data_IF_985888809417
#
_entry.id   IF_985888809417
#
_cell.length_a   1.000
_cell.length_b   1.000
_cell.length_c   1.000
_cell.angle_alpha   90.00
_cell.angle_beta   90.00
_cell.angle_gamma   90.00
#
_symmetry.space_group_name_H-M   'P 1'
#
loop_
_entity.id
_entity.type
_entity.pdbx_description
1 polymer ?
#
# COMPACT_ATOMS: atom_id res chain seq x y z
N UNK A 1 16.66 29.49 -5.30
CA UNK A 1 16.38 29.52 -3.39
C UNK A 1 15.13 30.01 -3.52
N UNK A 2 13.90 29.51 -3.47
CA UNK A 2 12.88 30.05 -3.06
C UNK A 2 12.66 29.78 -1.40
N UNK A 3 12.64 30.69 -0.68
CA UNK A 3 12.04 30.59 0.69
C UNK A 3 11.44 30.17 1.11
N UNK A 4 11.22 28.99 2.34
CA UNK A 4 10.05 28.45 2.81
C UNK A 4 9.14 29.82 2.87
N UNK A 5 7.86 29.90 2.53
CA UNK A 5 7.11 30.67 3.14
C UNK A 5 6.98 30.79 4.60
N UNK A 6 6.20 29.49 5.37
CA UNK A 6 6.39 29.36 6.47
C UNK A 6 7.66 29.40 7.78
N UNK A 7 8.31 29.64 7.18
CA UNK A 7 9.06 30.13 8.21
C UNK A 7 8.79 31.36 8.76
N UNK A 8 8.76 30.39 10.39
CA UNK A 8 7.98 31.66 11.57
C UNK A 8 6.61 31.74 11.87
N UNK A 9 6.04 30.69 11.26
CA UNK A 9 4.57 30.44 11.54
C UNK A 9 4.56 29.08 12.22
N UNK A 10 4.43 29.68 13.85
CA UNK A 10 3.65 28.67 14.67
C UNK A 10 2.72 27.62 14.38
N UNK A 11 2.51 26.62 14.49
CA UNK A 11 1.94 25.67 14.61
C UNK A 11 1.09 26.01 15.48
N UNK A 12 -0.20 25.90 15.13
CA UNK A 12 -1.54 26.30 16.63
C UNK A 12 -1.63 24.63 17.20
N UNK A 13 -0.40 23.89 17.61
CA UNK A 13 -0.14 23.01 18.26
C UNK A 13 0.87 23.77 19.54
N UNK A 14 0.90 25.20 19.28
CA UNK A 14 1.96 25.39 20.64
C UNK A 14 1.09 25.84 21.63
N UNK A 15 0.10 25.59 22.06
CA UNK A 15 -0.29 25.90 23.79
C UNK A 15 -0.19 24.56 24.11
N UNK A 16 0.70 24.14 24.10
CA UNK A 16 1.51 22.78 25.02
C UNK A 16 2.13 23.57 25.94
N UNK A 17 1.39 23.44 27.70
CA UNK A 17 1.76 23.96 28.32
C UNK A 17 3.48 22.92 28.99
N UNK A 18 4.68 23.36 29.16
CA UNK A 18 5.43 23.20 29.03
C UNK A 18 5.71 22.41 30.92
N UNK A 19 5.24 21.06 30.99
CA UNK A 19 6.13 20.91 32.15
C UNK A 19 7.79 20.65 32.02
N UNK A 20 8.19 21.11 33.71
CA UNK A 20 9.26 20.84 33.96
C UNK A 20 10.16 19.96 34.82
N UNK A 21 11.13 19.17 35.15
CA UNK A 21 11.18 18.64 35.78
C UNK A 21 12.13 19.45 36.92
N UNK A 22 12.44 18.94 37.80
CA UNK A 22 13.03 19.44 39.30
C UNK A 22 14.47 19.82 38.79
N UNK A 23 15.23 19.09 38.03
CA UNK A 23 16.17 20.13 37.31
C UNK A 23 16.28 21.14 36.03
N UNK A 24 15.02 21.55 35.93
CA UNK A 24 14.71 22.62 34.94
C UNK A 24 14.77 21.98 33.78
N UNK A 25 14.71 20.69 33.49
CA UNK A 25 14.36 20.39 31.93
C UNK A 25 13.42 20.50 31.19
N UNK A 26 12.90 21.15 30.42
CA UNK A 26 11.52 20.51 29.63
C UNK A 26 10.97 19.32 29.51
N UNK A 27 10.28 18.86 29.96
CA UNK A 27 9.89 17.11 30.10
C UNK A 27 8.53 17.29 28.64
N UNK A 28 9.32 16.69 27.34
CA UNK A 28 8.24 16.80 26.79
C UNK A 28 6.76 15.94 26.52
N UNK A 29 5.96 16.59 26.53
CA UNK A 29 4.57 16.26 26.84
C UNK A 29 4.47 15.16 26.03
N UNK A 30 3.56 13.90 26.96
CA UNK A 30 3.21 13.14 26.49
C UNK A 30 2.40 13.18 25.46
N UNK A 31 2.92 13.37 24.16
CA UNK A 31 1.58 13.24 23.05
C UNK A 31 1.16 12.11 23.11
N UNK A 32 -0.41 12.54 23.04
CA UNK A 32 -1.66 11.54 23.35
C UNK A 32 -1.20 11.05 22.17
N UNK A 33 -1.67 9.41 22.06
CA UNK A 33 -1.68 9.01 20.77
C UNK A 33 -3.40 9.32 20.11
N UNK A 34 -4.03 9.95 20.79
CA UNK A 34 -5.02 10.17 20.05
C UNK A 34 -4.86 10.99 18.65
N UNK A 35 -4.78 9.96 17.64
CA UNK A 35 -5.20 10.76 16.30
C UNK A 35 -6.52 11.26 16.24
N UNK A 36 -6.45 12.02 15.75
CA UNK A 36 -8.09 13.10 16.01
C UNK A 36 -8.57 12.61 13.84
N UNK A 37 -8.89 11.45 13.77
CA UNK A 37 -9.76 10.92 12.85
C UNK A 37 -10.36 12.01 11.85
N UNK A 38 -9.76 11.55 10.26
CA UNK A 38 -10.75 12.43 9.13
C UNK A 38 -12.31 12.89 9.33
N UNK A 39 -13.08 13.35 8.93
CA UNK A 39 -13.92 13.55 8.88
C UNK A 39 -15.11 12.34 7.96
N UNK A 40 -16.34 11.95 8.62
CA UNK A 40 -17.01 10.72 7.56
C UNK A 40 -17.16 11.89 6.61
N UNK A 41 -17.08 11.15 5.30
CA UNK A 41 -17.25 10.82 4.17
C UNK A 41 -19.06 10.56 3.63
N UNK A 42 -19.64 11.29 2.59
CA UNK A 42 -20.88 10.83 2.31
C UNK A 42 -20.40 10.57 0.83
N UNK A 43 -20.00 8.96 0.37
CA UNK A 43 -19.92 8.78 -0.52
C UNK A 43 -20.84 8.78 -1.71
N UNK A 44 -22.03 9.26 -1.58
CA UNK A 44 -23.35 9.36 -2.23
C UNK A 44 -23.49 10.31 -2.89
N UNK A 45 -22.52 10.89 -2.29
CA UNK A 45 -22.47 12.72 -3.26
C UNK A 45 -21.54 13.23 -3.97
N UNK A 46 -20.15 12.27 -4.19
CA UNK A 46 -19.16 12.11 -4.80
C UNK A 46 -19.19 11.19 -6.27
N UNK A 47 -18.95 11.96 -7.23
CA UNK A 47 -18.88 11.37 -8.58
C UNK A 47 -17.78 10.49 -8.79
N UNK A 48 -18.15 9.35 -8.96
CA UNK A 48 -15.91 8.31 -8.99
C UNK A 48 -16.19 8.39 -10.48
N UNK A 49 -15.11 8.36 -10.75
CA UNK A 49 -14.97 7.70 -12.27
C UNK A 49 -15.00 6.10 -12.32
N UNK A 50 -15.31 5.47 -12.77
CA UNK A 50 -15.76 3.63 -13.44
C UNK A 50 -13.97 3.40 -13.63
N UNK A 51 -13.17 2.21 -12.95
CA UNK A 51 -12.56 2.16 -13.67
C UNK A 51 -12.38 0.07 -13.83
N UNK A 52 -10.68 -0.24 -14.34
CA UNK A 52 -11.04 -1.83 -14.24
C UNK A 52 -10.36 -2.08 -13.11
N UNK A 53 -11.08 -3.43 -12.70
CA UNK A 53 -10.74 -4.08 -11.79
C UNK A 53 -10.13 -5.60 -12.12
N UNK A 54 -10.28 -6.22 -13.28
CA UNK A 54 -10.30 -7.58 -13.45
C UNK A 54 -9.15 -7.84 -14.52
N UNK A 55 -7.41 -7.44 -13.80
CA UNK A 55 -6.20 -7.78 -15.23
C UNK A 55 -5.85 -9.57 -15.19
N UNK A 56 -6.61 -9.88 -14.52
CA UNK A 56 -6.48 -11.73 -14.61
C UNK A 56 -7.18 -12.14 -16.09
N UNK A 57 -6.47 -13.23 -16.68
CA UNK A 57 -6.77 -13.89 -17.79
C UNK A 57 -6.47 -15.51 -16.96
N UNK A 58 -7.13 -16.29 -16.92
CA UNK A 58 -6.68 -17.61 -17.03
C UNK A 58 -5.77 -18.24 -17.58
N UNK A 59 -4.83 -18.56 -17.78
CA UNK A 59 -3.68 -19.46 -18.18
C UNK A 59 -4.48 -20.70 -18.78
N UNK A 60 -4.23 -21.24 -19.88
CA UNK A 60 -4.80 -22.38 -20.59
C UNK A 60 -4.41 -23.68 -19.94
N UNK A 61 -2.99 -23.75 -19.56
CA UNK A 61 -2.95 -24.79 -18.83
C UNK A 61 -3.33 -24.89 -17.16
N UNK A 62 -3.81 -23.58 -16.62
CA UNK A 62 -4.33 -23.89 -15.05
C UNK A 62 -6.05 -23.89 -15.46
N UNK A 63 -6.32 -23.44 -16.85
CA UNK A 63 -7.93 -23.85 -16.90
C UNK A 63 -8.32 -25.35 -17.22
N UNK A 64 -7.34 -26.08 -17.75
CA UNK A 64 -7.17 -27.21 -18.43
C UNK A 64 -7.47 -28.65 -16.84
N UNK A 65 -6.70 -27.94 -15.93
CA UNK A 65 -7.04 -29.03 -14.43
C UNK A 65 -7.90 -29.31 -14.41
N UNK A 66 -8.26 -30.48 -13.75
CA UNK A 66 -9.32 -31.31 -13.21
C UNK A 66 -8.97 -30.70 -11.75
N UNK A 67 -10.32 -30.92 -11.10
CA UNK A 67 -10.24 -30.20 -9.52
C UNK A 67 -9.42 -31.55 -8.52
N UNK A 68 -9.37 -32.72 -8.99
CA UNK A 68 -8.38 -33.46 -8.40
C UNK A 68 -6.96 -32.79 -8.39
N UNK A 69 -6.27 -32.62 -9.63
CA UNK A 69 -4.89 -32.14 -9.68
C UNK A 69 -4.88 -30.58 -9.33
N UNK A 70 -6.26 -29.61 -9.06
CA UNK A 70 -6.03 -28.08 -8.94
C UNK A 70 -6.09 -28.80 -7.23
N UNK A 71 -6.49 -29.76 -6.52
CA UNK A 71 -6.41 -30.18 -4.89
C UNK A 71 -5.01 -30.59 -4.61
N UNK A 72 -4.21 -31.49 -5.53
CA UNK A 72 -3.29 -31.66 -5.18
C UNK A 72 -1.81 -30.36 -5.27
N UNK A 73 -2.70 -29.81 -6.44
CA UNK A 73 -1.73 -28.59 -6.17
C UNK A 73 -1.14 -27.65 -5.29
N UNK A 74 -2.51 -27.60 -4.67
CA UNK A 74 -2.74 -26.45 -3.44
C UNK A 74 -1.81 -27.22 -2.12
N UNK A 75 -2.41 -28.71 -1.89
CA UNK A 75 -1.71 -29.30 -0.97
C UNK A 75 0.33 -29.37 -1.26
N UNK A 76 0.17 -29.14 -2.49
CA UNK A 76 2.15 -29.36 -2.87
C UNK A 76 2.82 -27.95 -2.62
N UNK A 77 2.01 -27.03 -2.71
CA UNK A 77 2.25 -25.16 -2.69
C UNK A 77 1.62 -25.19 -1.00
N UNK A 78 1.34 -26.03 -0.01
CA UNK A 78 0.73 -25.86 1.24
C UNK A 78 -0.28 -24.61 1.18
N UNK A 79 -1.09 -24.67 0.38
CA UNK A 79 -2.33 -23.18 0.08
C UNK A 79 -3.21 -24.00 0.55
N UNK A 80 -4.08 -23.47 1.84
CA UNK A 80 -4.82 -23.05 2.16
C UNK A 80 -6.12 -22.11 2.15
N UNK A 81 -7.18 -22.48 1.71
CA UNK A 81 -8.10 -20.98 0.61
C UNK A 81 -9.49 -21.23 1.59
N UNK A 82 -10.35 -20.11 2.30
CA UNK A 82 -11.56 -20.09 2.48
C UNK A 82 -12.32 -19.41 1.85
N UNK A 83 -13.38 -19.38 1.73
CA UNK A 83 -14.41 -18.83 1.06
C UNK A 83 -15.36 -19.11 -0.48
N UNK A 84 -16.17 -18.61 -0.72
CA UNK A 84 -17.30 -19.02 -1.86
C UNK A 84 -15.92 -18.67 -3.44
N UNK A 85 -15.79 -19.85 -4.17
CA UNK A 85 -14.92 -19.76 -5.09
C UNK A 85 -14.22 -19.22 -5.08
N UNK A 86 -12.75 -20.33 -4.62
CA UNK A 86 -11.47 -19.39 -4.38
C UNK A 86 -10.67 -20.08 -6.13
N UNK A 87 -9.90 -18.92 -6.49
CA UNK A 87 -9.47 -18.97 -7.87
C UNK A 87 -8.58 -20.23 -7.45
N UNK A 88 -8.23 -20.83 -8.92
CA UNK A 88 -7.48 -21.98 -8.91
C UNK A 88 -5.30 -21.31 -8.95
N UNK A 89 -5.15 -22.28 -8.18
CA UNK A 89 -3.53 -22.08 -8.16
C UNK A 89 -2.79 -21.76 -9.26
N UNK A 90 -2.18 -21.03 -9.55
CA UNK A 90 -0.90 -21.02 -10.16
C UNK A 90 0.51 -21.41 -9.68
N UNK A 91 1.00 -21.94 -11.16
CA UNK A 91 2.30 -22.74 -10.35
C UNK A 91 3.75 -21.93 -10.67
N UNK A 92 3.40 -21.06 -11.73
CA UNK A 92 4.67 -20.37 -12.82
C UNK A 92 3.92 -18.93 -12.62
N UNK A 93 5.00 -17.96 -12.55
CA UNK A 93 4.51 -16.37 -13.37
C UNK A 93 4.72 -16.50 -14.63
N UNK A 94 4.66 -17.07 -15.52
CA UNK A 94 4.20 -17.00 -16.86
C UNK A 94 2.64 -17.12 -17.01
N UNK A 95 2.06 -17.51 -16.06
CA UNK A 95 0.41 -18.04 -15.91
C UNK A 95 -0.73 -16.66 -15.52
N UNK A 96 0.42 -15.50 -15.26
CA UNK A 96 -0.12 -14.62 -14.76
C UNK A 96 -0.55 -13.59 -16.15
N UNK A 97 0.06 -13.75 -17.01
CA UNK A 97 0.01 -13.22 -18.38
C UNK A 97 0.51 -11.87 -18.42
N UNK A 98 1.60 -11.60 -17.38
CA UNK A 98 2.65 -9.78 -17.08
C UNK A 98 3.68 -9.73 -18.77
N UNK A 99 3.14 -8.19 -18.63
CA UNK A 99 4.48 -8.01 -19.83
C UNK A 99 5.83 -8.25 -19.99
N UNK A 100 6.79 -8.29 -20.73
CA UNK A 100 7.90 -8.78 -20.81
C UNK A 100 8.59 -7.30 -19.95
N UNK A 101 8.37 -6.06 -19.89
CA UNK A 101 8.99 -5.58 -18.73
C UNK A 101 8.41 -5.91 -17.64
N UNK A 102 8.01 -5.96 -17.26
CA UNK A 102 7.53 -6.72 -15.77
C UNK A 102 7.74 -8.12 -15.28
N UNK A 103 7.98 -8.68 -16.45
CA UNK A 103 8.53 -10.49 -16.42
C UNK A 103 9.73 -10.19 -16.23
N UNK A 104 11.07 -9.74 -16.91
CA UNK A 104 12.47 -9.48 -16.47
C UNK A 104 12.20 -8.43 -15.36
N UNK A 105 11.55 -7.85 -14.66
CA UNK A 105 11.77 -7.31 -13.61
C UNK A 105 11.68 -8.17 -12.36
N UNK A 106 10.40 -8.91 -12.48
CA UNK A 106 10.48 -9.97 -11.71
C UNK A 106 11.94 -10.87 -11.70
N UNK A 107 12.02 -11.43 -13.21
CA UNK A 107 13.36 -12.36 -13.53
C UNK A 107 14.39 -12.37 -12.22
N UNK A 108 14.54 -10.91 -12.45
CA UNK A 108 16.07 -10.18 -11.98
C UNK A 108 15.70 -9.67 -10.32
N UNK A 109 14.76 -9.84 -9.63
CA UNK A 109 13.82 -9.92 -8.50
C UNK A 109 13.88 -11.40 -7.96
N UNK A 110 14.07 -12.22 -8.80
CA UNK A 110 13.60 -13.95 -8.01
C UNK A 110 14.02 -14.46 -6.52
N UNK A 111 15.52 -13.96 -6.69
CA UNK A 111 16.05 -14.36 -5.77
C UNK A 111 15.49 -14.19 -4.32
N UNK A 112 14.82 -13.06 -3.95
CA UNK A 112 14.52 -12.71 -3.04
C UNK A 112 12.61 -12.58 -2.61
N UNK A 113 12.43 -13.46 -3.68
CA UNK A 113 11.06 -13.28 -3.25
C UNK A 113 10.34 -15.30 -2.91
N UNK A 114 9.48 -15.04 -1.58
CA UNK A 114 8.97 -16.57 -1.44
C UNK A 114 7.92 -16.83 -2.11
N UNK A 115 7.86 -17.61 -3.81
CA UNK A 115 7.29 -17.99 -4.50
C UNK A 115 5.69 -18.40 -4.25
N UNK A 116 6.23 -19.58 -3.54
CA UNK A 116 5.02 -20.52 -2.98
C UNK A 116 3.86 -20.51 -2.34
N UNK A 117 3.80 -19.61 -1.38
CA UNK A 117 2.92 -19.04 -0.53
C UNK A 117 2.22 -17.99 -1.10
N UNK A 118 2.34 -17.46 -1.96
CA UNK A 118 1.94 -15.94 -2.47
C UNK A 118 1.32 -15.90 -3.91
N UNK A 119 0.50 -17.02 -4.44
CA UNK A 119 0.58 -17.54 -5.61
C UNK A 119 -1.53 -17.01 -5.75
N UNK A 120 -2.16 -17.53 -4.68
CA UNK A 120 -3.69 -17.42 -4.85
C UNK A 120 -3.82 -16.10 -4.29
N UNK A 121 -3.00 -15.63 -3.76
CA UNK A 121 -2.96 -13.97 -3.47
C UNK A 121 -3.02 -12.95 -4.59
N UNK A 122 -2.12 -13.29 -5.13
CA UNK A 122 -1.70 -12.24 -6.61
C UNK A 122 -3.04 -12.84 -7.60
N UNK A 123 -3.05 -14.15 -7.90
CA UNK A 123 -4.23 -14.35 -8.70
C UNK A 123 -5.85 -13.63 -8.03
N UNK A 124 -6.46 -13.87 -6.75
CA UNK A 124 -7.11 -13.12 -6.33
C UNK A 124 -7.02 -11.35 -6.32
N UNK A 125 -5.93 -10.98 -6.00
CA UNK A 125 -6.05 -9.88 -6.14
C UNK A 125 -6.07 -9.48 -7.37
N UNK A 126 -5.26 -9.40 -8.62
CA UNK A 126 -5.86 -9.62 -10.37
C UNK A 126 -6.96 -9.47 -10.62
N UNK A 127 -8.01 -10.54 -10.04
CA UNK A 127 -9.42 -10.60 -9.84
C UNK A 127 -10.25 -9.55 -9.48
N UNK A 128 -9.59 -8.35 -9.13
CA UNK A 128 -9.89 -7.14 -8.01
C UNK A 128 -10.96 -7.66 -7.09
N UNK A 129 -10.78 -8.94 -6.70
CA UNK A 129 -11.60 -9.03 -5.70
C UNK A 129 -10.57 -8.72 -3.76
N UNK A 130 -11.14 -7.95 -3.00
CA UNK A 130 -10.67 -8.19 -1.45
C UNK A 130 -10.23 -9.65 -1.20
N UNK A 131 -9.50 -9.21 -0.38
CA UNK A 131 -8.45 -10.25 0.01
C UNK A 131 -7.78 -9.98 1.44
N UNK A 132 -8.05 -11.33 2.22
CA UNK A 132 -7.06 -10.95 4.00
C UNK A 132 -6.17 -12.25 3.60
N UNK A 133 -5.27 -11.90 4.10
CA UNK A 133 -3.92 -12.43 3.87
C UNK A 133 -3.11 -12.72 4.93
N UNK A 134 -2.38 -13.74 5.55
CA UNK A 134 -2.11 -14.41 7.06
C UNK A 134 -0.83 -15.30 6.87
N UNK A 135 -0.10 -14.84 6.54
CA UNK A 135 1.72 -15.08 6.45
C UNK A 135 2.60 -15.74 7.47
N UNK A 136 2.78 -16.28 7.57
CA UNK A 136 3.38 -16.86 9.12
C UNK A 136 4.86 -16.13 9.13
N UNK A 137 6.09 -15.68 8.29
CA UNK A 137 6.88 -15.24 8.13
C UNK A 137 7.15 -13.80 7.29
N UNK A 138 5.86 -12.83 7.48
CA UNK A 138 5.81 -11.37 7.77
C UNK A 138 5.85 -11.06 5.94
N UNK A 139 6.39 -11.92 5.01
CA UNK A 139 7.08 -11.28 4.02
C UNK A 139 5.51 -11.03 2.55
N UNK A 140 4.51 -10.25 3.15
CA UNK A 140 3.95 -9.86 2.36
C UNK A 140 3.51 -9.19 0.92
N UNK A 141 4.83 -8.56 0.98
CA UNK A 141 5.73 -7.32 -0.41
C UNK A 141 5.03 -7.90 -1.96
N UNK A 142 5.51 -9.33 -1.96
CA UNK A 142 5.46 -10.29 -3.26
C UNK A 142 4.00 -10.62 -3.86
N UNK A 143 3.14 -10.27 -2.90
CA UNK A 143 1.53 -10.40 -3.34
C UNK A 143 1.17 -9.47 -3.78
N UNK A 144 1.20 -8.24 -3.23
CA UNK A 144 0.13 -7.36 -3.61
C UNK A 144 1.19 -6.29 -4.51
N UNK A 145 2.53 -6.08 -4.63
CA UNK A 145 3.55 -5.34 -5.56
C UNK A 145 2.95 -5.39 -6.55
N UNK A 146 2.86 -6.78 -7.65
CA UNK A 146 2.79 -7.14 -8.36
C UNK A 146 1.79 -6.58 -9.22
N UNK A 147 0.72 -7.70 -8.71
CA UNK A 147 -1.17 -6.93 -9.08
C UNK A 147 -1.40 -5.50 -8.98
N UNK A 148 -0.53 -4.68 -7.75
CA UNK A 148 -0.83 -3.40 -7.75
C UNK A 148 -0.27 -2.74 -8.88
N UNK A 149 1.17 -2.60 -9.60
CA UNK A 149 1.44 -2.27 -10.72
C UNK A 149 0.47 -2.57 -11.84
N UNK A 150 0.46 -3.65 -11.94
CA UNK A 150 -0.85 -4.08 -13.63
C UNK A 150 -1.95 -3.36 -13.45
N UNK A 151 -2.27 -3.05 -12.11
CA UNK A 151 -3.62 -2.12 -11.78
C UNK A 151 -2.90 -0.72 -12.01
N UNK A 152 -2.06 -0.24 -12.01
CA UNK A 152 -1.62 1.00 -12.04
C UNK A 152 -1.43 1.61 -13.42
N UNK A 153 -0.65 0.47 -14.14
CA UNK A 153 -0.59 0.31 -15.72
C UNK A 153 -1.93 -0.64 -16.74
N UNK A 154 -3.30 -0.46 -15.88
CA UNK A 154 -4.35 -0.63 -16.69
C UNK A 154 -4.53 0.09 -17.57
N UNK A 155 -5.41 -0.18 -18.34
CA UNK A 155 -5.70 0.92 -20.13
C UNK A 155 -6.43 2.30 -19.67
N UNK A 156 -7.18 2.19 -18.35
CA UNK A 156 -7.77 3.55 -17.94
C UNK A 156 -7.20 4.30 -17.56
N UNK A 157 -6.15 3.70 -16.70
CA UNK A 157 -5.55 4.73 -15.70
C UNK A 157 -4.39 5.98 -16.46
N UNK A 158 -4.10 5.78 -17.71
CA UNK A 158 -3.29 6.63 -19.22
C UNK A 158 -4.14 7.79 -19.16
N UNK A 159 -5.52 8.16 -19.18
CA UNK A 159 -6.13 9.29 -19.31
C UNK A 159 -6.34 10.23 -17.85
N UNK A 160 -5.48 10.08 -16.88
CA UNK A 160 -5.73 10.95 -15.58
C UNK A 160 -3.97 10.95 -15.39
N UNK A 161 -2.85 11.61 -15.62
CA UNK A 161 -1.61 11.87 -14.95
C UNK A 161 -1.63 12.07 -13.34
N UNK A 162 -2.65 11.90 -12.52
CA UNK A 162 -2.27 12.29 -10.99
C UNK A 162 -2.96 11.31 -10.41
N UNK A 163 -3.13 9.95 -10.59
CA UNK A 163 -3.43 8.89 -9.86
C UNK A 163 -2.43 8.68 -8.41
N UNK A 164 -3.71 8.58 -7.76
CA UNK A 164 -2.91 8.50 -6.13
C UNK A 164 -3.32 6.93 -5.92
N UNK A 165 -2.60 5.93 -5.58
CA UNK A 165 -2.53 4.64 -5.06
C UNK A 165 -2.19 4.91 -3.68
N UNK A 166 -2.60 4.33 -2.66
CA UNK A 166 -2.01 4.29 -1.43
C UNK A 166 -2.08 2.84 -0.75
N UNK A 167 -0.57 2.57 -0.39
CA UNK A 167 -0.44 1.64 0.40
C UNK A 167 -0.44 2.14 2.05
N UNK A 168 -1.20 1.67 3.09
CA UNK A 168 -1.31 2.13 4.44
C UNK A 168 -0.54 1.30 5.17
N UNK A 169 0.24 1.30 5.14
CA UNK A 169 0.92 0.74 6.44
C UNK A 169 1.52 0.79 7.82
N UNK A 170 1.32 0.30 8.92
CA UNK A 170 1.45 0.04 10.25
C UNK A 170 2.10 1.60 10.99
N UNK A 171 1.78 1.60 11.96
CA UNK A 171 2.00 2.94 13.27
C UNK A 171 3.04 2.28 13.92
N UNK A 172 3.88 1.62 13.96
CA UNK A 172 4.90 1.20 15.03
C UNK A 172 6.14 2.34 14.52
N UNK A 173 6.93 2.38 15.80
CA UNK A 173 8.21 3.53 15.98
C UNK A 173 9.03 2.72 14.79
N UNK A 174 9.49 3.65 13.73
CA UNK A 174 10.94 3.64 12.69
C UNK A 174 10.68 3.34 11.80
N UNK A 175 10.58 3.98 10.86
CA UNK A 175 11.43 3.74 9.50
C UNK A 175 12.10 2.59 9.06
N UNK A 176 11.73 1.41 8.89
CA UNK A 176 12.25 0.56 8.51
C UNK A 176 11.27 -0.39 7.63
N UNK A 177 9.96 -0.59 8.21
CA UNK A 177 9.35 -1.69 6.92
C UNK A 177 8.36 -0.63 6.20
N UNK A 178 7.97 1.03 6.42
CA UNK A 178 7.61 1.22 5.51
C UNK A 178 8.66 2.01 4.18
N UNK A 179 9.83 1.97 5.04
CA UNK A 179 10.77 2.03 3.95
C UNK A 179 11.24 0.90 3.16
N UNK A 180 11.28 0.11 3.82
CA UNK A 180 11.29 -1.49 2.62
C UNK A 180 10.53 -1.57 1.69
N UNK A 181 9.00 -1.47 2.22
CA UNK A 181 7.96 -1.70 0.97
C UNK A 181 8.00 -0.55 0.32
N UNK A 182 8.28 0.76 0.26
CA UNK A 182 9.00 1.89 0.00
C UNK A 182 9.87 1.75 -1.00
N UNK A 183 11.19 1.14 -0.69
CA UNK A 183 12.02 0.43 -1.89
C UNK A 183 12.19 -0.46 -2.77
N UNK A 184 10.97 -1.30 -1.90
CA UNK A 184 10.81 -2.69 -2.88
C UNK A 184 9.44 -1.78 -4.12
N UNK A 185 8.06 -1.31 -3.88
CA UNK A 185 7.69 -0.70 -4.60
C UNK A 185 8.54 0.21 -5.78
N UNK A 186 9.65 1.38 -5.28
CA UNK A 186 10.44 1.64 -5.94
C UNK A 186 11.11 0.82 -6.88
N UNK A 187 11.41 -0.03 -6.46
CA UNK A 187 12.17 -0.58 -7.60
C UNK A 187 11.41 -1.62 -8.46
N UNK A 188 10.16 -2.02 -8.27
CA UNK A 188 9.38 -2.19 -9.20
C UNK A 188 8.17 -1.31 -10.04
N UNK A 189 8.16 0.05 -9.88
CA UNK A 189 7.83 1.14 -9.86
C UNK A 189 8.32 1.75 -11.51
N UNK A 190 9.86 1.90 -11.38
CA UNK A 190 10.84 2.02 -12.63
C UNK A 190 10.70 1.32 -13.56
N UNK A 191 10.07 0.04 -13.61
CA UNK A 191 9.38 -0.65 -15.08
C UNK A 191 8.65 -0.01 -15.87
N UNK A 192 7.57 1.02 -14.93
CA UNK A 192 6.42 1.48 -15.76
C UNK A 192 6.18 3.14 -15.17
N UNK A 193 7.89 3.19 -14.88
CA UNK A 193 7.97 5.12 -14.41
C UNK A 193 6.74 5.35 -13.70
N UNK A 194 6.71 4.96 -12.47
CA UNK A 194 5.64 5.24 -11.45
C UNK A 194 5.95 6.17 -10.34
N UNK A 195 5.93 6.56 -9.80
CA UNK A 195 6.40 7.75 -8.79
C UNK A 195 5.96 7.24 -7.18
N UNK A 196 6.67 7.07 -6.73
CA UNK A 196 6.29 6.35 -5.21
C UNK A 196 6.79 7.31 -4.13
N UNK A 197 5.70 7.74 -3.10
CA UNK A 197 5.86 8.55 -2.08
C UNK A 197 5.85 7.83 -0.97
N UNK A 198 6.56 8.35 0.09
CA UNK A 198 6.67 7.34 1.60
C UNK A 198 6.43 8.34 2.50
N UNK A 199 5.14 8.96 3.15
CA UNK A 199 5.00 9.20 3.88
C UNK A 199 4.60 8.86 5.65
N UNK A 200 5.64 8.81 6.20
CA UNK A 200 5.81 8.57 7.82
C UNK A 200 5.87 9.82 9.11
N UNK A 201 5.27 9.45 10.03
CA UNK A 201 6.00 10.55 11.35
C UNK A 201 7.40 10.76 11.73
N UNK A 202 7.87 11.92 12.53
CA UNK A 202 9.12 12.07 12.33
C UNK A 202 9.32 12.78 11.00
N UNK A 203 9.34 12.83 10.37
CA UNK A 203 9.94 13.19 9.28
C UNK A 203 8.99 14.65 8.79
N UNK A 204 9.78 15.62 7.94
CA UNK A 204 9.76 17.08 7.06
C UNK A 204 7.70 16.78 6.64
N UNK A 205 6.93 17.64 7.03
CA UNK A 205 5.40 17.40 6.54
C UNK A 205 5.61 17.89 5.49
N UNK A 206 6.35 19.67 5.42
CA UNK A 206 6.61 20.03 4.02
C UNK A 206 7.01 19.18 2.93
N UNK A 207 8.27 18.60 2.80
CA UNK A 207 8.89 17.83 1.96
C UNK A 207 8.02 16.72 1.70
N UNK A 208 7.25 15.64 2.87
CA UNK A 208 6.46 15.07 2.17
C UNK A 208 5.09 15.49 1.82
N UNK A 209 4.95 16.84 1.54
CA UNK A 209 3.79 17.60 0.74
C UNK A 209 4.18 18.30 -0.66
N UNK A 210 5.33 18.40 -0.71
CA UNK A 210 5.54 18.72 -1.80
C UNK A 210 6.26 17.39 -2.58
N UNK A 211 6.46 16.35 -2.48
CA UNK A 211 6.82 14.83 -2.72
C UNK A 211 4.98 14.46 -3.17
N UNK A 212 4.31 14.85 -2.88
CA UNK A 212 2.68 14.34 -3.24
C UNK A 212 2.37 15.16 -4.32
N UNK A 213 2.44 16.84 -4.07
CA UNK A 213 2.48 17.62 -5.08
C UNK A 213 3.40 17.86 -6.55
N UNK A 214 4.37 16.44 -6.61
CA UNK A 214 4.80 16.57 -7.48
C UNK A 214 3.83 15.10 -8.14
N UNK A 215 2.87 14.63 -7.77
CA UNK A 215 2.20 13.32 -8.54
C UNK A 215 2.69 11.93 -8.27
N UNK A 216 1.88 11.51 -7.06
CA UNK A 216 2.23 9.96 -6.44
C UNK A 216 1.02 9.00 -6.96
N UNK A 217 2.02 8.27 -7.87
CA UNK A 217 1.06 6.78 -8.17
C UNK A 217 0.93 5.68 -6.89
N UNK A 218 2.24 5.66 -6.25
CA UNK A 218 1.74 5.02 -5.26
C UNK A 218 2.31 5.58 -3.78
N UNK A 219 1.74 5.61 -2.85
CA UNK A 219 2.04 6.30 -1.35
C UNK A 219 2.34 5.36 -0.66
N UNK A 220 3.45 5.25 -0.08
CA UNK A 220 3.59 4.34 1.06
C UNK A 220 3.69 4.96 2.71
N UNK A 221 2.21 4.87 3.30
CA UNK A 221 1.93 5.80 4.48
C UNK A 221 1.80 5.18 5.59
N UNK A 222 2.47 5.73 6.71
CA UNK A 222 1.60 5.35 8.10
C UNK A 222 0.01 6.06 7.92
N UNK A 223 -0.65 5.67 8.92
CA UNK A 223 -1.89 6.09 9.11
C UNK A 223 -1.91 7.29 9.32
N UNK A 224 -1.14 7.64 10.91
CA UNK A 224 -1.08 9.07 11.06
C UNK A 224 -0.49 9.97 10.60
N UNK A 225 0.20 10.06 9.78
CA UNK A 225 1.02 10.81 8.62
C UNK A 225 -0.30 10.74 7.31
N UNK A 226 -0.95 9.57 7.12
CA UNK A 226 -1.50 9.74 5.84
C UNK A 226 -2.78 10.86 6.29
N UNK A 227 -3.48 10.90 7.30
CA UNK A 227 -4.63 11.66 8.20
C UNK A 227 -3.88 13.16 8.23
N UNK A 228 -2.57 13.30 8.63
CA UNK A 228 -2.41 15.16 8.69
C UNK A 228 -2.14 15.14 7.29
N UNK A 229 -1.64 14.53 6.21
CA UNK A 229 -1.37 15.28 5.06
C UNK A 229 -2.80 15.31 4.56
N UNK A 230 -4.21 14.94 4.10
CA UNK A 230 -5.07 15.09 4.21
C UNK A 230 -6.06 16.26 4.89
N UNK A 231 -5.80 15.72 6.27
CA UNK A 231 -5.94 17.34 6.98
C UNK A 231 -5.67 18.93 6.11
N UNK A 232 -4.29 18.98 5.72
CA UNK A 232 -3.69 20.28 5.48
C UNK A 232 -3.59 20.01 3.83
N UNK A 233 -4.68 19.20 3.10
CA UNK A 233 -4.96 19.55 1.59
C UNK A 233 -3.65 19.58 1.42
N UNK A 234 -2.51 18.02 1.52
CA UNK A 234 -1.37 18.21 0.83
C UNK A 234 -1.70 17.16 -0.69
N UNK A 235 -2.84 16.08 -0.61
CA UNK A 235 -3.61 14.96 -0.77
C UNK A 235 -4.72 15.21 -0.68
N UNK A 236 -5.56 14.06 -1.44
CA UNK A 236 -6.83 13.45 -1.49
C UNK A 236 -6.60 11.89 -1.93
N UNK A 237 -7.78 11.36 -1.30
CA UNK A 237 -7.96 9.99 -1.13
C UNK A 237 -9.26 9.49 -2.47
N UNK A 238 -9.18 10.45 -2.94
CA UNK A 238 -10.54 10.50 -4.13
C UNK A 238 -10.13 9.08 -5.49
N UNK A 239 -8.53 9.17 -5.67
CA UNK A 239 -8.53 8.40 -6.79
C UNK A 239 -7.80 6.96 -6.33
N UNK A 240 -7.94 6.71 -4.92
CA UNK A 240 -7.72 5.53 -4.71
C UNK A 240 -8.44 4.73 -4.32
N UNK A 241 -7.78 3.37 -5.66
CA UNK A 241 -8.58 2.33 -6.32
C UNK A 241 -8.02 1.32 -5.67
N UNK A 242 -7.19 0.92 -5.16
CA UNK A 242 -6.09 -0.25 -4.70
C UNK A 242 -6.00 -0.22 -3.52
N UNK A 243 -6.03 -0.65 -2.37
CA UNK A 243 -5.55 -0.04 -0.81
C UNK A 243 -5.09 -1.48 -0.66
N UNK A 244 -3.98 -1.14 0.00
CA UNK A 244 -2.96 -2.56 1.02
C UNK A 244 -3.07 -2.27 2.62
N UNK A 245 -3.20 -2.90 3.64
CA UNK A 245 -3.45 -2.59 4.98
C UNK A 245 -2.00 -3.91 5.38
N UNK A 246 -0.96 -3.57 5.67
CA UNK A 246 0.14 -4.74 6.07
C UNK A 246 -0.19 -4.54 7.68
N UNK A 247 0.47 -5.69 8.49
CA UNK A 247 0.30 -5.59 9.85
C UNK A 247 -1.32 -5.44 9.98
N UNK A 248 -2.53 -5.72 9.80
CA UNK A 248 -3.75 -4.72 10.30
C UNK A 248 -3.83 -5.42 11.33
N UNK A 249 -3.35 -6.47 12.15
CA UNK A 249 -3.47 -6.90 13.24
C UNK A 249 -3.26 -5.82 14.48
N UNK A 250 -1.33 -5.62 13.81
CA UNK A 250 -1.28 -4.50 14.85
C UNK A 250 -1.77 -3.46 14.82
N UNK A 251 -2.22 -3.17 13.72
CA UNK A 251 -3.31 -1.76 13.52
C UNK A 251 -3.88 -1.82 14.58
N UNK A 252 -5.03 -2.51 14.06
CA UNK A 252 -6.16 -2.54 15.55
C UNK A 252 -5.91 -2.68 16.68
N UNK A 253 -4.57 -3.40 17.26
CA UNK A 253 -4.02 -3.13 18.18
C UNK A 253 -3.39 -1.73 18.51
N UNK A 254 -3.02 -1.11 17.89
CA UNK A 254 -3.03 0.16 18.23
C UNK A 254 -4.27 1.29 18.35
N UNK A 255 -5.22 1.10 18.08
CA UNK A 255 -6.42 1.67 18.23
C UNK A 255 -7.10 2.49 16.97
N UNK A 256 -6.45 1.66 15.64
CA UNK A 256 -7.18 2.13 14.36
C UNK A 256 -8.42 1.53 13.72
N UNK A 257 -8.81 0.98 14.92
CA UNK A 257 -9.89 0.13 14.13
C UNK A 257 -11.03 0.57 14.88
N UNK A 258 -11.02 1.37 15.79
CA UNK A 258 -12.50 2.25 16.50
C UNK A 258 -12.85 3.56 15.62
#
# INVERSE_FOLDING_TARGET
>A
MEENPRAGLQDEDSDLELEYDEDGNPIAPKKSKIIDPLPAIDHSEIDYNDFEKNFYSVHEEISSLTEEQVNELRETLGIKVTGPSPPRPVASFAHFGFDDALMEAIIGSLSTLNYSITTPSRTRCLLGKGLLLVLPDGSVNGCFHMPMLVHINGPETWLQKEMDHIGLDSPLPLANLSCTIYNEAKKFGKVYNVNVVCCYGGGSKWEQSKALEGGAEIVVATPGRMIDLVKMKATNLVRVTYLVLDEADRMFDMGFGE
#
